data_IF_960972865638
#
_entry.id   IF_960972865638
#
_cell.length_a   1.000
_cell.length_b   1.000
_cell.length_c   1.000
_cell.angle_alpha   90.00
_cell.angle_beta   90.00
_cell.angle_gamma   90.00
#
_symmetry.space_group_name_H-M   'P 1'
#
loop_
_entity.id
_entity.type
_entity.pdbx_description
1 polymer ?
#
# COMPACT_ATOMS: atom_id res chain seq x y z
N UNK A 1 30.58 11.68 16.39
CA UNK A 1 29.40 10.93 17.15
C UNK A 1 28.47 10.21 15.98
N UNK A 2 28.48 9.81 15.35
CA UNK A 2 27.65 9.30 13.90
C UNK A 2 27.56 7.73 13.96
N UNK A 3 27.64 7.05 15.03
CA UNK A 3 28.04 5.60 14.57
C UNK A 3 26.91 4.49 15.14
N UNK A 4 26.10 5.07 16.33
CA UNK A 4 25.41 3.73 16.86
C UNK A 4 23.86 4.10 16.63
N UNK A 5 23.32 4.53 15.68
CA UNK A 5 21.66 4.73 15.55
C UNK A 5 21.15 4.16 13.87
N UNK A 6 22.54 3.47 13.12
CA UNK A 6 22.00 2.95 12.29
C UNK A 6 21.99 1.27 12.18
N UNK A 7 22.19 1.06 12.90
CA UNK A 7 22.03 -0.57 13.26
C UNK A 7 21.04 -1.41 13.77
N UNK A 8 19.47 -0.57 14.27
CA UNK A 8 18.42 -0.76 14.60
C UNK A 8 17.31 -1.07 13.35
N UNK A 9 17.64 -2.10 12.03
CA UNK A 9 16.53 -3.02 10.90
C UNK A 9 16.07 -2.85 11.45
N UNK A 10 14.89 -1.75 11.96
CA UNK A 10 13.69 -1.76 12.49
C UNK A 10 12.55 -2.51 11.07
N UNK A 11 11.56 -3.20 11.50
CA UNK A 11 10.47 -3.77 10.92
C UNK A 11 9.31 -2.67 11.35
N UNK A 12 8.48 -2.13 10.38
CA UNK A 12 7.84 -0.79 10.52
C UNK A 12 6.58 -0.98 9.59
N UNK A 13 5.48 -1.49 10.40
CA UNK A 13 4.14 -1.75 9.42
C UNK A 13 3.11 -0.56 9.71
N UNK A 14 3.29 0.05 8.85
CA UNK A 14 1.94 0.80 8.69
C UNK A 14 0.85 1.10 8.16
N UNK A 15 -0.05 1.26 8.17
CA UNK A 15 -1.60 1.24 7.81
C UNK A 15 -2.09 2.36 7.55
N UNK A 16 -2.17 2.25 6.12
CA UNK A 16 -3.33 3.65 5.98
C UNK A 16 -4.11 3.24 4.70
N UNK A 17 -5.43 4.50 4.94
CA UNK A 17 -6.13 4.15 3.64
C UNK A 17 -5.70 5.28 2.43
N UNK A 18 -4.37 5.69 2.44
CA UNK A 18 -4.23 6.70 1.14
C UNK A 18 -3.09 5.61 0.33
N UNK A 19 -3.13 5.38 -0.42
CA UNK A 19 -2.26 4.95 -1.86
C UNK A 19 -0.85 5.84 -1.98
N UNK A 20 -1.36 6.70 -2.09
CA UNK A 20 -0.23 7.51 -2.44
C UNK A 20 1.32 7.92 -1.05
N UNK A 21 -0.07 7.84 0.14
CA UNK A 21 0.93 7.83 1.44
C UNK A 21 1.64 6.30 1.46
N UNK A 22 1.26 4.97 1.13
CA UNK A 22 1.49 3.97 1.57
C UNK A 22 2.37 3.54 0.31
N UNK A 23 2.49 3.98 -0.97
CA UNK A 23 3.55 3.90 -1.95
C UNK A 23 4.91 4.60 -1.29
N UNK A 24 4.78 6.04 -1.17
CA UNK A 24 5.50 7.12 -0.81
C UNK A 24 6.08 6.48 0.51
N UNK A 25 6.01 5.77 1.11
CA UNK A 25 6.53 5.59 2.55
C UNK A 25 7.01 4.02 2.12
N UNK A 26 6.19 3.29 1.78
CA UNK A 26 6.79 1.94 1.88
C UNK A 26 7.64 1.63 0.88
N UNK A 27 8.58 0.16 0.91
CA UNK A 27 8.90 -0.33 0.50
C UNK A 27 8.65 -1.51 -0.26
N UNK A 28 7.56 -1.76 0.50
CA UNK A 28 6.18 -2.42 0.14
C UNK A 28 4.91 -2.31 0.34
N UNK A 29 3.85 -2.72 -0.40
CA UNK A 29 2.45 -2.09 -0.33
C UNK A 29 1.82 -3.48 -0.10
N UNK A 30 1.19 -3.81 0.91
CA UNK A 30 0.12 -5.08 0.81
C UNK A 30 -0.95 -4.80 0.85
N UNK A 31 -2.09 -5.33 -0.17
CA UNK A 31 -3.31 -4.95 -0.36
C UNK A 31 -4.28 -5.78 0.55
N UNK A 32 -5.10 -5.88 1.69
CA UNK A 32 -6.04 -6.96 2.20
C UNK A 32 -7.37 -6.97 1.41
N UNK A 33 -7.81 -8.18 1.66
CA UNK A 33 -9.14 -8.84 0.87
C UNK A 33 -9.97 -8.53 1.87
N UNK A 34 -11.11 -8.19 0.95
CA UNK A 34 -12.55 -8.12 2.35
C UNK A 34 -12.73 -9.44 2.50
N UNK A 35 -13.41 -9.31 3.94
CA UNK A 35 -14.05 -10.24 5.06
C UNK A 35 -14.29 -11.63 3.73
N UNK A 36 -13.07 -12.56 4.26
CA UNK A 36 -12.11 -12.94 5.25
C UNK A 36 -10.90 -12.05 4.92
N UNK A 37 -10.19 -11.98 6.08
CA UNK A 37 -8.65 -10.79 5.20
C UNK A 37 -7.87 -11.71 4.88
N UNK A 38 -7.34 -11.55 3.91
CA UNK A 38 -6.05 -12.60 3.35
C UNK A 38 -5.57 -11.73 2.62
N UNK A 39 -3.87 -11.57 2.34
CA UNK A 39 -3.33 -10.75 1.71
C UNK A 39 -3.65 -11.02 0.41
N UNK A 40 -4.35 -10.06 -0.52
CA UNK A 40 -5.07 -10.36 -2.14
C UNK A 40 -3.37 -9.95 -2.84
N UNK A 41 -2.63 -8.64 -2.28
CA UNK A 41 -1.19 -8.23 -3.29
C UNK A 41 -0.31 -8.04 -2.11
N UNK A 42 0.60 -8.33 -2.71
CA UNK A 42 1.86 -7.69 -2.16
C UNK A 42 3.28 -7.01 -3.31
N UNK A 43 3.06 -6.11 -3.20
CA UNK A 43 3.77 -5.16 -4.14
C UNK A 43 4.94 -4.79 -3.75
N UNK A 44 6.12 -5.41 -4.53
CA UNK A 44 7.04 -4.17 -4.25
C UNK A 44 7.68 -3.01 -4.68
N UNK A 45 7.74 -1.82 -4.31
CA UNK A 45 7.89 -0.26 -4.37
C UNK A 45 9.42 -0.22 -5.23
N UNK A 46 9.50 -0.42 -6.03
CA UNK A 46 10.87 0.08 -7.02
C UNK A 46 11.16 1.52 -7.26
N UNK A 47 10.78 2.18 -5.67
CA UNK A 47 11.07 3.54 -5.71
C UNK A 47 12.21 4.03 -4.69
N UNK A 48 13.59 4.31 -5.23
CA UNK A 48 14.66 3.99 -4.14
C UNK A 48 14.39 5.25 -2.97
N UNK A 49 14.90 4.94 -1.88
CA UNK A 49 15.16 5.93 -0.80
C UNK A 49 16.35 6.54 -0.97
N UNK A 50 16.50 8.25 -0.38
CA UNK A 50 15.36 8.78 -0.29
C UNK A 50 14.46 9.28 -1.39
N UNK A 51 13.02 9.16 -0.96
CA UNK A 51 11.94 9.84 -2.07
C UNK A 51 11.89 11.64 -1.87
N UNK A 52 12.04 12.37 -2.94
CA UNK A 52 11.34 13.41 -3.13
C UNK A 52 10.16 13.56 -3.84
N UNK A 53 9.21 14.49 -3.43
CA UNK A 53 7.68 15.20 -3.68
C UNK A 53 7.34 14.84 -5.05
N UNK A 54 8.70 15.10 -6.27
CA UNK A 54 8.44 14.90 -7.39
C UNK A 54 8.47 14.00 -7.10
N UNK A 55 8.64 12.80 -6.75
CA UNK A 55 8.18 11.55 -7.39
C UNK A 55 6.86 11.25 -7.75
N UNK A 56 6.47 11.99 -7.26
CA UNK A 56 4.37 11.64 -7.01
C UNK A 56 4.06 11.34 -8.25
N UNK A 57 4.90 12.65 -9.14
CA UNK A 57 3.97 12.69 -10.67
C UNK A 57 4.91 12.36 -11.57
N UNK A 58 5.50 11.31 -11.29
CA UNK A 58 6.40 10.24 -12.20
C UNK A 58 5.77 9.42 -12.75
N UNK A 59 6.30 8.87 -14.07
CA UNK A 59 4.92 7.71 -14.98
C UNK A 59 5.29 6.54 -13.84
N UNK A 60 5.98 6.09 -13.07
CA UNK A 60 6.24 4.87 -12.35
C UNK A 60 5.57 5.03 -10.85
N UNK A 61 5.06 6.00 -10.19
CA UNK A 61 4.51 6.19 -9.31
C UNK A 61 2.83 6.00 -9.77
N UNK A 62 2.70 6.91 -10.79
CA UNK A 62 1.86 6.96 -11.02
C UNK A 62 1.22 5.27 -11.53
N UNK A 63 1.68 4.91 -12.37
CA UNK A 63 1.84 3.28 -12.57
C UNK A 63 1.06 2.44 -11.35
N UNK A 64 2.07 2.17 -10.17
CA UNK A 64 2.00 1.89 -9.07
C UNK A 64 0.53 2.21 -8.41
N UNK A 65 0.37 3.46 -8.10
CA UNK A 65 -0.91 4.30 -8.02
C UNK A 65 -2.02 3.49 -8.62
N UNK A 66 -1.86 3.02 -9.62
CA UNK A 66 -3.39 3.15 -10.51
C UNK A 66 -3.85 1.38 -10.37
N UNK A 67 -2.43 0.43 -10.02
CA UNK A 67 -2.28 -0.64 -10.22
C UNK A 67 -2.92 -1.27 -8.06
N UNK A 68 -2.47 -0.43 -7.50
CA UNK A 68 -2.92 -0.40 -6.27
C UNK A 68 -4.56 0.22 -5.91
N UNK A 69 -4.74 0.94 -6.61
CA UNK A 69 -6.26 1.75 -6.66
C UNK A 69 -7.41 0.63 -7.11
N UNK A 70 -7.05 -0.22 -8.40
CA UNK A 70 -7.84 -1.79 -8.52
C UNK A 70 -8.03 -2.23 -7.91
N UNK A 71 -6.39 -2.52 -7.30
CA UNK A 71 -6.77 -3.81 -6.81
C UNK A 71 -7.69 -3.43 -5.23
N UNK A 72 -7.67 -2.37 -4.42
CA UNK A 72 -8.64 -1.71 -3.42
C UNK A 72 -10.14 -1.81 -3.87
N UNK A 73 -9.90 -1.17 -4.99
CA UNK A 73 -11.77 -0.86 -5.61
C UNK A 73 -12.27 -2.21 -5.79
N UNK A 74 -11.84 -3.26 -6.20
CA UNK A 74 -12.02 -4.66 -6.40
C UNK A 74 -12.86 -5.33 -4.99
N UNK A 75 -12.01 -4.97 -3.90
CA UNK A 75 -12.46 -5.06 -2.48
C UNK A 75 -13.05 -4.48 -1.84
N UNK A 76 -12.93 -3.36 -2.04
CA UNK A 76 -14.43 -2.35 -1.43
C UNK A 76 -15.48 -2.74 -2.17
N UNK A 77 -15.82 -3.33 -3.72
CA UNK A 77 -17.20 -3.59 -4.01
C UNK A 77 -17.52 -5.09 -4.24
N UNK A 78 -16.44 -6.29 -3.19
CA UNK A 78 -16.82 -7.13 -3.05
C UNK A 78 -17.07 -7.35 -1.30
N UNK A 79 -16.90 -6.43 -0.81
CA UNK A 79 -17.34 -6.00 0.66
C UNK A 79 -18.81 -5.58 0.34
N UNK A 80 -19.33 -4.76 -0.54
CA UNK A 80 -20.10 -3.96 -0.11
C UNK A 80 -21.49 -5.49 -0.72
N UNK A 81 -20.87 -5.60 -1.50
CA UNK A 81 -21.47 -7.32 -1.90
C UNK A 81 -22.19 -8.05 -1.22
N UNK A 82 -21.23 -8.51 -0.47
CA UNK A 82 -20.90 -9.12 0.76
C UNK A 82 -22.10 -9.02 2.33
N UNK A 83 -21.71 -7.31 2.32
CA UNK A 83 -22.82 -6.42 3.42
C UNK A 83 -24.41 -6.89 2.66
N UNK A 84 -24.96 -6.56 1.47
CA UNK A 84 -25.68 -6.46 0.90
C UNK A 84 -26.61 -8.01 0.64
N UNK A 85 -26.33 -9.15 0.79
CA UNK A 85 -26.36 -10.47 0.86
C UNK A 85 -26.60 -11.00 2.07
N UNK A 86 -25.80 -10.28 3.24
CA UNK A 86 -26.68 -10.38 4.56
C UNK A 86 -27.71 -10.08 5.45
N UNK A 87 -28.54 -9.08 4.76
CA UNK A 87 -29.36 -8.23 4.65
C UNK A 87 -30.64 -8.72 4.18
N UNK A 88 -31.06 -9.61 3.77
CA UNK A 88 -32.12 -11.07 3.40
C UNK A 88 -32.05 -11.70 3.61
#
# INVERSE_FOLDING_TARGET
>A
LRGIWEAERKTVLFVTHDIDEAVFMGSRVVVMSARPGRIKLDRTVPLAHPRHYSIKTTPAFAALKAELTEAVRVEVLAAQAATAGQAG
#
